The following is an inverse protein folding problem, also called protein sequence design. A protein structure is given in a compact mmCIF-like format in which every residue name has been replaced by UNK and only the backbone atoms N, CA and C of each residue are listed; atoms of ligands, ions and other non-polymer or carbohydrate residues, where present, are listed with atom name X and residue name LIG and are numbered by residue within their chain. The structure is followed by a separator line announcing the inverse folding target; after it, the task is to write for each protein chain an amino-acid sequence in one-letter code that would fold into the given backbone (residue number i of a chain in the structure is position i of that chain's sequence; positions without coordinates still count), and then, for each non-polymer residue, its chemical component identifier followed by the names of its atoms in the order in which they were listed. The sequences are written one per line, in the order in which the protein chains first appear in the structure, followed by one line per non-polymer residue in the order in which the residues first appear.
data_IF_415653788898
#
_entry.id   IF_415653788898
#
_cell.length_a   1.000
_cell.length_b   1.000
_cell.length_c   1.000
_cell.angle_alpha   90.00
_cell.angle_beta   90.00
_cell.angle_gamma   90.00
#
_symmetry.space_group_name_H-M   'P 1'
#
loop_
_entity.id
_entity.type
_entity.pdbx_description
1 polymer ?
#
# COMPACT_ATOMS: atom_id res chain seq x y z
N UNK A 1 -3.70 -3.73 -17.16
CA UNK A 1 -2.95 -5.27 -16.38
C UNK A 1 -2.79 -5.01 -15.12
N UNK A 2 -3.54 -4.36 -14.18
CA UNK A 2 -3.90 -4.79 -12.66
C UNK A 2 -5.36 -4.98 -12.99
N UNK A 3 -6.61 -4.52 -13.62
CA UNK A 3 -7.72 -4.44 -13.93
C UNK A 3 -8.10 -5.99 -14.73
N UNK A 4 -7.21 -6.48 -15.65
CA UNK A 4 -7.28 -7.75 -16.11
C UNK A 4 -6.69 -8.67 -14.81
N UNK A 5 -5.67 -8.84 -14.18
CA UNK A 5 -5.31 -9.48 -13.04
C UNK A 5 -6.59 -10.24 -12.21
N UNK A 6 -7.37 -8.55 -11.51
CA UNK A 6 -8.32 -8.85 -10.83
C UNK A 6 -9.71 -9.15 -11.60
N UNK A 7 -10.09 -9.33 -12.20
CA UNK A 7 -10.94 -9.65 -13.54
C UNK A 7 -10.02 -11.52 -13.36
N UNK A 8 -9.38 -12.38 -13.69
CA UNK A 8 -8.39 -13.37 -14.01
C UNK A 8 -8.77 -14.07 -12.27
N UNK A 9 -8.33 -13.05 -11.15
CA UNK A 9 -8.56 -13.74 -9.60
C UNK A 9 -10.05 -14.18 -9.65
N UNK A 10 -11.02 -13.07 -9.62
CA UNK A 10 -12.49 -13.05 -9.26
C UNK A 10 -13.68 -14.63 -10.71
N UNK A 11 -12.87 -14.67 -11.96
CA UNK A 11 -13.13 -15.61 -12.34
C UNK A 11 -13.11 -17.03 -12.11
N UNK A 12 -11.04 -17.24 -11.61
CA UNK A 12 -11.06 -18.50 -11.27
C UNK A 12 -11.21 -18.54 -10.08
N UNK A 13 -11.51 -17.85 -9.07
CA UNK A 13 -11.55 -18.10 -7.75
C UNK A 13 -13.07 -17.90 -6.91
N UNK A 14 -14.34 -17.73 -8.25
CA UNK A 14 -15.47 -16.81 -7.19
C UNK A 14 -16.47 -18.60 -7.29
N UNK A 15 -16.07 -19.34 -7.58
CA UNK A 15 -16.62 -20.62 -7.09
C UNK A 15 -16.12 -21.68 -5.95
N UNK A 16 -14.72 -21.35 -5.65
CA UNK A 16 -14.15 -21.89 -3.98
C UNK A 16 -14.16 -21.02 -3.05
N UNK A 17 -14.23 -19.86 -3.11
CA UNK A 17 -13.96 -19.14 -2.36
C UNK A 17 -14.77 -17.49 -2.41
N UNK A 18 -15.08 -17.29 -0.87
CA UNK A 18 -16.15 -16.47 -0.46
C UNK A 18 -15.44 -14.37 -1.41
N UNK A 19 -16.37 -13.65 -2.05
CA UNK A 19 -16.24 -12.15 -2.57
C UNK A 19 -15.49 -11.51 -1.65
N UNK A 20 -15.72 -11.38 0.06
CA UNK A 20 -14.69 -10.85 0.54
C UNK A 20 -13.41 -11.60 0.93
N UNK A 21 -13.27 -12.97 0.78
CA UNK A 21 -11.71 -13.21 0.67
C UNK A 21 -10.87 -12.75 -0.62
N UNK A 22 -11.86 -13.39 -1.97
CA UNK A 22 -11.07 -12.62 -3.00
C UNK A 22 -10.84 -11.07 -3.07
N UNK A 23 -11.48 -10.13 -2.39
CA UNK A 23 -10.95 -9.20 -2.13
C UNK A 23 -10.26 -8.68 -1.27
N UNK A 24 -10.15 -9.60 0.08
CA UNK A 24 -8.92 -9.95 0.42
C UNK A 24 -7.66 -10.15 0.43
N UNK A 25 -7.33 -10.75 -0.10
CA UNK A 25 -5.70 -11.18 -1.42
C UNK A 25 -5.98 -10.61 -2.17
N UNK A 26 -6.57 -10.22 -3.49
CA UNK A 26 -6.41 -9.35 -4.16
C UNK A 26 -5.73 -7.91 -3.54
N UNK A 27 -6.24 -7.55 -2.39
CA UNK A 27 -5.66 -6.09 -1.98
C UNK A 27 -4.43 -6.60 -1.17
N UNK A 28 -4.01 -7.82 -0.49
CA UNK A 28 -2.78 -7.81 -0.23
C UNK A 28 -1.80 -8.13 -1.22
N UNK A 29 -2.19 -8.51 -2.63
CA UNK A 29 -0.56 -8.25 -3.45
C UNK A 29 -0.24 -6.96 -3.73
N UNK A 30 0.95 -7.11 -3.97
CA UNK A 30 2.10 -5.79 -4.07
C UNK A 30 1.48 -4.92 -5.39
N UNK A 31 1.18 -5.92 -6.66
CA UNK A 31 0.31 -4.95 -8.02
C UNK A 31 -1.07 -4.50 -8.10
N UNK A 32 -1.85 -5.28 -7.03
CA UNK A 32 -3.34 -4.43 -7.27
C UNK A 32 -3.96 -3.53 -5.90
N UNK A 33 -2.97 -4.38 -4.57
CA UNK A 33 -3.08 -3.45 -3.77
C UNK A 33 -5.25 -3.57 -3.45
N UNK A 34 -5.31 -2.38 -2.70
CA UNK A 34 -6.08 -1.83 -2.22
C UNK A 34 -7.29 -1.84 -3.46
N UNK A 35 -6.33 -0.72 -4.61
CA UNK A 35 -6.86 -0.40 -5.70
C UNK A 35 -7.97 -1.64 -6.70
N UNK A 36 -7.27 -2.59 -6.74
CA UNK A 36 -7.41 -4.14 -7.41
C UNK A 36 -8.87 -4.94 -6.76
N UNK A 37 -8.31 -4.44 -4.84
CA UNK A 37 -9.89 -5.40 -4.21
C UNK A 37 -11.04 -4.41 -4.50
N UNK A 38 -10.73 -2.93 -4.69
CA UNK A 38 -11.96 -2.13 -4.59
C UNK A 38 -13.07 -2.45 -6.21
N UNK A 39 -12.24 -2.76 -6.99
CA UNK A 39 -12.38 -2.92 -8.17
C UNK A 39 -12.74 -4.44 -8.69
N UNK A 40 -12.23 -5.17 -8.03
CA UNK A 40 -12.73 -6.70 -7.55
C UNK A 40 -14.01 -6.95 -6.85
N UNK A 41 -14.20 -5.97 -5.97
CA UNK A 41 -15.65 -6.06 -5.23
C UNK A 41 -16.24 -5.50 -5.96
N UNK A 42 -16.59 -4.65 -6.60
CA UNK A 42 -17.48 -4.17 -7.23
C UNK A 42 -17.76 -4.67 -8.89
N UNK A 43 -16.89 -5.32 -9.13
CA UNK A 43 -17.21 -5.95 -10.30
C UNK A 43 -18.30 -7.61 -10.09
N UNK A 44 -17.97 -7.91 -8.79
CA UNK A 44 -18.65 -9.00 -8.18
C UNK A 44 -19.97 -8.45 -7.35
N UNK A 45 -20.60 -7.14 -7.62
CA UNK A 45 -21.24 -6.33 -7.39
C UNK A 45 -21.83 -6.49 -5.20
N UNK A 46 -20.62 -6.88 -5.02
CA UNK A 46 -20.62 -6.25 -3.17
C UNK A 46 -20.89 -4.72 -2.74
N UNK A 47 -21.68 -4.67 -2.07
CA UNK A 47 -21.53 -3.14 -1.56
C UNK A 47 -20.41 -2.60 -1.15
N UNK A 48 -20.05 -1.52 -1.35
CA UNK A 48 -19.18 -0.60 -1.28
C UNK A 48 -18.26 -0.44 0.08
N UNK A 49 -19.13 -0.31 0.94
CA UNK A 49 -18.48 -0.31 2.48
C UNK A 49 -18.41 -1.69 2.95
N UNK A 50 -18.37 -2.63 3.16
CA UNK A 50 -17.60 -4.23 3.06
C UNK A 50 -16.46 -4.24 2.41
N UNK A 51 -16.73 -3.92 0.75
CA UNK A 51 -15.53 -3.74 -0.04
C UNK A 51 -14.45 -2.83 0.56
N UNK A 52 -15.00 -1.58 1.06
CA UNK A 52 -13.88 -1.27 1.60
C UNK A 52 -12.94 -1.48 2.74
N UNK A 53 -13.72 -1.71 3.30
CA UNK A 53 -12.77 -2.05 4.95
C UNK A 53 -12.49 -3.59 4.31
N UNK A 54 -11.96 -4.05 3.70
CA UNK A 54 -11.78 -5.41 3.62
C UNK A 54 -10.77 -5.24 3.02
N UNK A 55 -10.53 -4.33 2.01
CA UNK A 55 -9.80 -3.73 0.97
C UNK A 55 -8.67 -3.09 1.69
N UNK A 56 -8.93 -2.11 2.74
CA UNK A 56 -8.04 -1.27 3.28
C UNK A 56 -7.22 -2.11 4.41
N UNK A 57 -8.38 -3.38 5.60
CA UNK A 57 -7.30 -3.78 5.96
C UNK A 57 -6.23 -4.74 5.30
N UNK A 58 -6.97 -5.40 4.23
CA UNK A 58 -6.03 -6.58 3.40
C UNK A 58 -4.59 -5.65 2.43
N UNK A 59 -4.60 -4.53 2.71
CA UNK A 59 -3.87 -3.74 1.65
C UNK A 59 -2.74 -3.30 3.08
N UNK A 60 -2.84 -2.68 4.01
CA UNK A 60 -2.76 -2.76 5.62
C UNK A 60 -1.79 -3.88 6.01
N UNK A 61 -1.95 -4.92 5.64
CA UNK A 61 -1.72 -5.84 6.71
C UNK A 61 0.04 -6.37 6.50
N UNK A 62 0.16 -6.05 5.15
CA UNK A 62 1.52 -6.16 4.75
C UNK A 62 2.30 -5.24 5.63
N UNK A 63 1.93 -3.97 5.15
CA UNK A 63 3.09 -2.87 5.22
C UNK A 63 3.97 -3.02 6.68
N UNK A 64 3.29 -2.62 8.23
CA UNK A 64 4.41 -3.28 9.09
C UNK A 64 5.34 -4.24 9.14
N UNK A 65 4.88 -5.24 8.37
CA UNK A 65 6.14 -6.07 7.75
C UNK A 65 7.34 -5.88 7.10
N UNK A 66 6.79 -4.99 6.06
CA UNK A 66 7.69 -4.14 5.18
C UNK A 66 8.43 -3.45 5.83
N UNK A 67 8.14 -2.56 7.07
CA UNK A 67 8.84 -1.50 7.33
C UNK A 67 9.99 -1.83 8.18
N UNK A 68 9.64 -2.93 8.99
CA UNK A 68 10.31 -4.05 9.78
C UNK A 68 11.20 -4.85 9.00
N UNK A 69 11.00 -5.50 8.09
CA UNK A 69 11.64 -6.27 7.35
C UNK A 69 13.11 -5.44 6.58
N UNK A 70 12.75 -4.55 6.09
CA UNK A 70 13.80 -3.60 5.90
C UNK A 70 14.68 -2.97 6.53
N UNK A 71 13.95 -2.91 7.82
CA UNK A 71 14.86 -2.70 8.77
C UNK A 71 16.06 -3.80 9.06
N UNK A 72 15.48 -4.97 9.30
CA UNK A 72 15.94 -6.16 9.59
C UNK A 72 17.36 -6.23 8.85
N UNK A 73 16.83 -6.10 7.62
CA UNK A 73 17.90 -6.57 6.13
C UNK A 73 19.02 -4.99 6.46
N UNK A 74 18.89 -3.96 6.86
CA UNK A 74 19.75 -3.01 6.46
C UNK A 74 20.82 -3.43 7.86
N UNK A 75 20.18 -4.09 9.02
CA UNK A 75 20.92 -4.67 10.01
C UNK A 75 21.81 -5.75 9.92
N UNK A 76 21.59 -6.85 8.85
CA UNK A 76 21.85 -7.47 8.49
C UNK A 76 23.49 -7.34 7.66
N UNK A 77 22.96 -6.23 6.90
CA UNK A 77 24.18 -5.64 5.92
C UNK A 77 24.57 -4.66 6.45
N UNK A 78 24.65 -4.39 7.51
CA UNK A 78 25.77 -3.61 8.39
C UNK A 78 26.81 -4.23 8.61
N UNK A 79 26.39 -5.95 8.99
CA UNK A 79 27.46 -6.69 9.58
C UNK A 79 28.48 -7.63 8.18
N UNK A 80 28.30 -7.31 7.05
CA UNK A 80 28.54 -7.94 5.63
C UNK A 80 29.74 -6.50 4.92
N UNK A 81 30.39 -7.04 4.19
CA UNK A 81 31.09 -6.03 3.66
C UNK A 81 30.38 -4.69 3.22
N UNK A 82 29.43 -4.77 3.01
CA UNK A 82 28.33 -4.04 2.29
C UNK A 82 27.84 -2.64 3.44
N UNK A 83 28.52 -2.60 4.22
CA UNK A 83 28.85 -1.74 5.65
C UNK A 83 28.50 -0.10 5.22
N UNK A 84 29.59 -0.07 4.48
CA UNK A 84 30.08 1.03 3.94
C UNK A 84 28.79 1.47 2.83
N UNK A 85 28.07 1.05 2.16
CA UNK A 85 26.85 1.22 1.50
C UNK A 85 26.10 2.10 2.41
N UNK A 86 25.17 0.89 3.30
CA UNK A 86 24.54 1.11 4.19
C UNK A 86 24.49 2.67 5.26
N UNK A 87 25.93 2.88 5.51
CA UNK A 87 26.49 3.87 6.41
C UNK A 87 26.67 5.14 5.33
N UNK A 88 26.57 5.29 4.32
CA UNK A 88 26.38 6.02 3.24
C UNK A 88 25.06 6.32 3.04
N UNK A 89 23.74 5.87 3.14
CA UNK A 89 22.46 6.38 2.66
C UNK A 89 21.81 6.41 4.07
N UNK A 90 22.43 5.83 5.55
CA UNK A 90 22.17 6.79 6.25
C UNK A 90 22.72 7.85 6.80
N UNK A 91 24.29 8.30 6.23
CA UNK A 91 24.70 9.71 6.63
C UNK A 91 24.09 10.74 5.70
N UNK A 92 23.72 10.69 4.52
CA UNK A 92 22.62 11.11 3.58
C UNK A 92 21.01 11.36 4.03
N UNK A 93 20.25 10.20 4.59
CA UNK A 93 19.07 10.61 5.24
C UNK A 93 19.62 11.40 6.74
N UNK A 94 20.36 11.28 7.61
CA UNK A 94 20.64 12.31 8.70
C UNK A 94 21.13 13.54 8.55
N UNK A 95 22.20 13.57 6.92
CA UNK A 95 21.97 14.62 6.42
C UNK A 95 21.06 15.67 6.56
N UNK A 96 19.82 15.47 6.36
CA UNK A 96 18.25 16.17 5.98
C UNK A 96 17.97 16.94 7.50
N UNK A 97 17.83 17.96 7.43
CA UNK A 97 17.30 18.72 8.77
C UNK A 97 16.03 18.25 9.12
N UNK A 98 15.63 18.35 10.19
CA UNK A 98 14.84 17.96 11.05
C UNK A 98 13.04 18.73 9.99
N UNK A 99 13.17 19.74 9.29
CA UNK A 99 12.14 20.18 8.31
C UNK A 99 12.28 19.61 6.80
N UNK A 100 13.01 19.17 6.62
CA UNK A 100 13.23 18.13 5.83
C UNK A 100 12.02 16.76 5.69
N UNK A 101 12.79 16.17 7.20
CA UNK A 101 11.95 14.90 7.52
C UNK A 101 10.21 15.03 7.53
N UNK A 102 10.09 16.46 8.37
CA UNK A 102 8.47 16.79 8.47
C UNK A 102 7.77 16.45 6.57
N UNK A 103 8.36 16.93 5.74
CA UNK A 103 7.97 17.04 4.20
C UNK A 103 7.85 15.76 3.83
N UNK A 104 8.83 14.66 4.44
CA UNK A 104 9.18 13.55 3.74
C UNK A 104 8.05 12.67 4.22
N UNK A 105 7.49 13.29 5.65
CA UNK A 105 6.09 12.03 6.00
C UNK A 105 4.94 12.90 4.98
N UNK A 106 4.84 14.04 4.80
CA UNK A 106 3.39 14.50 3.57
C UNK A 106 3.81 14.04 2.20
N UNK A 107 5.30 13.92 2.00
CA UNK A 107 5.62 13.42 0.71
C UNK A 107 5.40 11.55 0.36
N UNK A 108 5.19 11.27 1.61
CA UNK A 108 4.80 9.94 1.74
C UNK A 108 3.57 9.53 1.60
N UNK A 109 2.77 10.15 2.51
CA UNK A 109 1.41 10.54 2.49
C UNK A 109 0.30 11.06 1.12
N UNK A 110 1.17 12.32 0.54
CA UNK A 110 0.56 12.11 -0.62
C UNK A 110 1.04 11.24 -1.52
N UNK A 111 1.95 10.78 -1.81
CA UNK A 111 2.71 9.89 -2.89
C UNK A 111 1.49 8.40 -2.45
N UNK A 112 1.23 7.53 -1.26
CA UNK A 112 0.37 6.65 -0.86
C UNK A 112 -1.24 7.57 -1.59
N UNK A 113 -1.10 8.88 -1.38
CA UNK A 113 -2.44 9.06 -1.32
C UNK A 113 -3.35 9.21 -2.78
N UNK A 114 -2.12 9.27 -4.03
CA UNK A 114 -2.80 9.45 -5.27
C UNK A 114 -2.48 7.82 -5.72
N UNK A 115 -4.09 7.44 -6.36
CA UNK A 115 -4.07 6.30 -6.82
C UNK A 115 -3.49 6.23 -7.96
N UNK A 116 -2.24 5.39 -8.08
CA UNK A 116 -1.13 4.93 -8.39
C UNK A 116 0.03 4.92 -8.51
N UNK A 117 0.19 5.08 -7.28
CA UNK A 117 1.88 4.36 -6.79
C UNK A 117 1.97 3.51 -5.54
N UNK A 118 0.66 3.66 -4.65
CA UNK A 118 0.46 2.15 -3.73
C UNK A 118 1.24 2.13 -2.46
N UNK A 119 0.57 1.72 -1.37
CA UNK A 119 1.06 1.76 -0.27
C UNK A 119 2.21 0.97 0.09
N UNK A 120 2.52 -0.37 -0.53
CA UNK A 120 3.82 -1.14 -0.77
C UNK A 120 4.89 -0.31 -1.46
N UNK A 121 4.71 0.58 -2.27
CA UNK A 121 6.06 1.57 -3.08
C UNK A 121 6.18 2.24 -1.24
N UNK A 122 5.63 3.43 -0.70
CA UNK A 122 5.11 4.30 -0.08
C UNK A 122 6.24 3.46 0.98
N UNK A 123 5.51 2.56 1.81
CA UNK A 123 6.44 1.95 2.88
C UNK A 123 8.01 1.65 2.37
N UNK A 124 8.20 1.15 1.00
CA UNK A 124 9.48 0.84 0.77
C UNK A 124 10.51 2.07 0.70
N UNK A 125 10.14 3.02 0.36
CA UNK A 125 10.45 4.51 0.38
C UNK A 125 10.93 4.72 1.53
N UNK A 126 9.94 4.64 2.65
CA UNK A 126 10.28 5.20 3.92
C UNK A 126 11.41 4.29 4.36
N UNK A 127 11.16 3.08 4.53
CA UNK A 127 12.34 2.25 5.53
C UNK A 127 13.81 2.61 4.19
N UNK A 128 13.93 3.01 3.42
CA UNK A 128 15.38 3.30 2.24
C UNK A 128 15.34 4.52 3.28
N UNK A 129 14.44 5.63 3.36
CA UNK A 129 14.77 7.04 4.03
C UNK A 129 15.03 6.65 5.37
N UNK A 130 15.06 5.77 5.80
CA UNK A 130 14.87 5.49 7.18
C UNK A 130 14.06 6.39 8.46
N UNK A 131 12.82 6.34 7.60
CA UNK A 131 12.22 7.51 8.47
C UNK A 131 11.33 5.97 9.58
N UNK A 132 11.39 6.58 10.77
CA UNK A 132 10.58 5.95 12.02
C UNK A 132 9.28 5.25 11.50
N UNK A 133 9.17 3.94 11.79
CA UNK A 133 8.27 3.55 11.41
C UNK A 133 6.66 3.24 12.22
N UNK A 134 6.71 3.91 13.17
CA UNK A 134 5.85 4.54 14.43
C UNK A 134 5.24 5.55 14.00
N UNK A 135 5.98 6.03 13.54
CA UNK A 135 5.51 7.09 12.45
C UNK A 135 5.15 7.68 11.10
N UNK A 136 5.75 6.64 10.54
CA UNK A 136 5.28 6.47 9.07
C UNK A 136 4.06 5.45 8.90
N UNK A 137 3.76 4.41 9.53
CA UNK A 137 2.97 4.01 9.31
C UNK A 137 1.42 4.41 9.36
N UNK A 138 0.97 5.04 10.73
CA UNK A 138 -0.14 5.86 10.43
C UNK A 138 -0.20 7.09 8.93
N UNK A 139 0.81 7.36 8.59
CA UNK A 139 0.88 8.18 7.27
C UNK A 139 0.55 7.72 6.13
N UNK A 140 1.11 6.30 6.15
CA UNK A 140 0.76 5.16 5.00
C UNK A 140 -1.01 5.01 5.49
N UNK A 141 -1.28 4.88 6.62
CA UNK A 141 -3.02 4.54 6.52
C UNK A 141 -3.25 5.56 6.14
N UNK A 142 -3.72 7.14 6.23
CA UNK A 142 -4.18 7.85 6.15
C UNK A 142 -3.96 8.15 4.42
N UNK A 143 -2.89 8.22 3.68
CA UNK A 143 -2.77 7.56 2.43
C UNK A 143 -3.28 6.75 1.96
N UNK A 144 -3.46 5.69 2.08
CA UNK A 144 -4.42 4.05 1.97
C UNK A 144 -6.04 4.71 2.11
N UNK A 145 -6.66 5.41 3.01
CA UNK A 145 -7.69 5.61 3.04
C UNK A 145 -7.99 6.82 2.04
N UNK A 146 -7.27 7.64 1.79
CA UNK A 146 -7.53 8.31 0.98
C UNK A 146 -7.59 8.53 -0.30
N UNK A 147 -7.00 7.30 -0.99
CA UNK A 147 -6.72 6.57 -2.18
C UNK A 147 -7.83 5.87 -2.16
N UNK A 148 -8.33 4.76 -0.86
CA UNK A 148 -9.63 4.12 -1.28
C UNK A 148 -10.65 4.83 -1.35
N UNK A 149 -10.56 6.04 -0.72
CA UNK A 149 -12.15 7.05 -0.74
C UNK A 149 -12.25 7.50 -2.44
N UNK A 150 -10.85 7.88 -3.06
CA UNK A 150 -11.09 7.90 -4.09
C UNK A 150 -11.51 7.16 -5.36
N UNK A 151 -10.98 5.51 -5.23
CA UNK A 151 -11.35 4.88 -5.78
C UNK A 151 -12.45 4.19 -5.62
N UNK A 152 -13.31 4.08 -4.51
CA UNK A 152 -14.26 4.26 -4.38
C UNK A 152 -15.29 4.76 -5.00
N UNK A 153 -15.55 6.16 -4.79
CA UNK A 153 -16.19 7.07 -5.58
C UNK A 153 -16.21 6.93 -7.35
N UNK A 154 -14.69 6.58 -7.39
CA UNK A 154 -14.87 6.32 -8.66
C UNK A 154 -15.33 5.36 -9.57
N UNK A 155 -15.41 3.73 -8.44
CA UNK A 155 -16.17 2.66 -8.82
C UNK A 155 -17.57 2.34 -8.68
N UNK A 156 -17.68 3.23 -7.59
CA UNK A 156 -19.11 3.11 -7.16
C UNK A 156 -20.01 3.89 -7.42
N UNK A 157 -19.34 4.93 -7.47
CA UNK A 157 -20.44 6.53 -7.51
C UNK A 157 -20.35 6.88 -8.94
N UNK A 158 -19.12 6.84 -9.88
CA UNK A 158 -19.56 7.14 -10.56
C UNK A 158 -20.03 5.76 -12.23
N UNK A 159 -18.92 5.13 -11.88
CA UNK A 159 -19.49 3.68 -13.14
C UNK A 159 -20.55 2.89 -12.45
N UNK A 160 -21.11 2.93 -11.28
CA UNK A 160 -22.17 2.48 -10.72
C UNK A 160 -23.50 3.32 -10.95
N UNK A 161 -23.67 4.57 -11.48
CA UNK A 161 -24.81 5.23 -12.51
C UNK A 161 -24.47 5.16 -13.54
N UNK A 162 -23.57 4.44 -14.25
CA UNK A 162 -23.39 4.53 -16.04
C UNK A 162 -24.17 3.02 -16.11
N UNK A 163 -23.93 1.74 -15.01
CA UNK A 163 -24.54 0.61 -15.45
C UNK A 163 -26.04 0.47 -14.83
#
# INVERSE_FOLDING_TARGET
MAETLATWFVEHLSGSVSKEMIVFIVSLLPILELRGGIIAGFAMGMHWLPTFIIAYIGNLLPIPFILLFIRFIFRVLKKTPLHGLVEWCERKADAKSDKIRKYAYWGVYLFVALPGTGAWMGALISALLHMDPKKTFPVIMLGVLTAGMIVSVLSFGILGNII
#
